data_IF_915605145094
#
_entry.id   IF_915605145094
#
_cell.length_a   1.000
_cell.length_b   1.000
_cell.length_c   1.000
_cell.angle_alpha   90.00
_cell.angle_beta   90.00
_cell.angle_gamma   90.00
#
_symmetry.space_group_name_H-M   'P 1'
#
loop_
_entity.id
_entity.type
_entity.pdbx_description
1 polymer ?
#
# COMPACT_ATOMS: atom_id res chain seq x y z
N UNK A 1 -30.14 -30.89 -28.06
CA UNK A 1 -28.85 -31.27 -27.15
C UNK A 1 -27.69 -30.32 -27.25
N UNK A 2 -27.28 -29.49 -28.61
CA UNK A 2 -26.32 -28.78 -28.61
C UNK A 2 -26.33 -27.44 -28.41
N UNK A 3 -26.59 -26.93 -28.44
CA UNK A 3 -26.83 -25.34 -27.86
C UNK A 3 -26.36 -24.92 -26.59
N UNK A 4 -26.89 -25.81 -25.75
CA UNK A 4 -26.08 -25.85 -24.25
C UNK A 4 -25.30 -26.19 -24.24
N UNK A 5 -24.41 -26.80 -24.62
CA UNK A 5 -23.05 -26.92 -24.72
C UNK A 5 -22.38 -26.05 -25.28
N UNK A 6 -22.61 -25.27 -26.32
CA UNK A 6 -22.05 -24.40 -27.34
C UNK A 6 -21.70 -23.52 -25.86
N UNK A 7 -23.10 -22.69 -25.34
CA UNK A 7 -23.54 -21.73 -24.31
C UNK A 7 -22.11 -21.76 -23.02
N UNK A 8 -22.57 -23.60 -22.96
CA UNK A 8 -21.53 -23.57 -21.40
C UNK A 8 -19.87 -23.48 -21.92
N UNK A 9 -19.53 -24.23 -22.33
CA UNK A 9 -18.00 -24.38 -23.51
C UNK A 9 -17.66 -22.63 -23.69
N UNK A 10 -18.27 -21.66 -23.96
CA UNK A 10 -18.10 -20.58 -24.43
C UNK A 10 -17.93 -19.51 -23.10
N UNK A 11 -18.67 -19.84 -22.15
CA UNK A 11 -18.65 -19.45 -20.96
C UNK A 11 -17.44 -19.71 -20.01
N UNK A 12 -16.97 -20.82 -19.82
CA UNK A 12 -15.93 -21.76 -19.36
C UNK A 12 -14.47 -21.22 -20.11
N UNK A 13 -14.60 -20.52 -21.26
CA UNK A 13 -13.10 -19.96 -22.24
C UNK A 13 -13.36 -19.06 -21.93
N UNK A 14 -14.27 -18.14 -21.76
CA UNK A 14 -14.16 -16.71 -21.38
C UNK A 14 -14.22 -16.50 -19.85
N UNK A 15 -14.52 -17.19 -19.23
CA UNK A 15 -14.22 -17.42 -17.53
C UNK A 15 -12.23 -17.69 -17.64
N UNK A 16 -12.34 -18.51 -18.51
CA UNK A 16 -10.36 -18.85 -18.12
C UNK A 16 -9.72 -17.62 -19.10
N UNK A 17 -9.74 -17.27 -19.97
CA UNK A 17 -9.42 -16.17 -21.10
C UNK A 17 -9.41 -14.95 -19.86
N UNK A 18 -10.44 -14.64 -18.86
CA UNK A 18 -9.83 -13.56 -17.84
C UNK A 18 -9.42 -13.66 -16.68
N UNK A 19 -9.19 -15.34 -16.68
CA UNK A 19 -8.14 -16.01 -15.45
C UNK A 19 -7.29 -16.31 -15.97
N UNK A 20 -7.10 -16.19 -16.71
CA UNK A 20 -5.32 -16.79 -17.37
C UNK A 20 -4.70 -17.00 -16.20
N UNK A 21 -3.91 -15.87 -15.72
CA UNK A 21 -2.69 -16.06 -15.11
C UNK A 21 -3.60 -16.33 -13.91
N UNK A 22 -4.28 -16.51 -13.52
CA UNK A 22 -4.97 -17.43 -12.08
C UNK A 22 -4.47 -18.37 -12.37
N UNK A 23 -4.58 -19.32 -13.44
CA UNK A 23 -4.59 -21.09 -13.91
C UNK A 23 -2.79 -21.07 -14.36
N UNK A 24 -2.42 -20.26 -14.96
CA UNK A 24 -0.91 -20.42 -14.88
C UNK A 24 -0.16 -20.63 -13.76
N UNK A 25 -0.43 -19.39 -12.84
CA UNK A 25 0.23 -19.39 -10.99
C UNK A 25 -0.46 -20.37 -10.53
N UNK A 26 -1.29 -21.18 -10.94
CA UNK A 26 -1.92 -22.56 -10.21
C UNK A 26 -0.83 -24.01 -10.96
N UNK A 27 -1.03 -23.99 -12.24
CA UNK A 27 -0.38 -25.07 -12.95
C UNK A 27 1.15 -24.60 -12.55
N UNK A 28 2.03 -23.83 -12.70
CA UNK A 28 3.57 -23.67 -12.48
C UNK A 28 3.52 -24.49 -11.04
N UNK A 29 2.60 -23.65 -9.81
CA UNK A 29 2.94 -24.11 -8.74
C UNK A 29 2.42 -25.89 -8.36
N UNK A 30 1.81 -26.33 -8.92
CA UNK A 30 1.30 -27.52 -8.69
C UNK A 30 2.80 -28.17 -9.53
N UNK A 31 3.18 -28.06 -10.56
CA UNK A 31 4.37 -28.35 -11.59
C UNK A 31 5.51 -28.25 -10.53
N UNK A 32 6.04 -27.45 -9.48
CA UNK A 32 7.28 -27.25 -8.52
C UNK A 32 7.11 -28.29 -7.53
N UNK A 33 5.74 -28.41 -7.11
CA UNK A 33 5.29 -29.29 -5.74
C UNK A 33 5.39 -30.59 -6.44
N UNK A 34 5.48 -30.97 -7.80
CA UNK A 34 5.94 -32.43 -8.21
C UNK A 34 7.44 -32.67 -8.47
N UNK A 35 7.76 -31.44 -8.43
CA UNK A 35 10.31 -31.70 -8.30
C UNK A 35 10.39 -32.03 -7.31
N UNK A 36 11.44 -32.66 -7.23
CA UNK A 36 12.01 -33.37 -6.08
C UNK A 36 12.90 -31.94 -5.25
N UNK A 37 12.78 -31.98 -3.80
CA UNK A 37 13.23 -31.05 -3.44
C UNK A 37 14.44 -30.36 -3.09
N UNK A 38 15.14 -29.34 -3.54
CA UNK A 38 16.27 -29.10 -4.00
C UNK A 38 17.69 -29.76 -3.01
N UNK A 39 18.92 -29.81 -3.12
CA UNK A 39 20.17 -30.27 -2.04
C UNK A 39 19.77 -29.01 -1.10
N UNK A 40 19.65 -29.17 0.18
CA UNK A 40 19.95 -28.18 1.31
C UNK A 40 18.95 -27.55 1.68
N UNK A 41 17.69 -27.97 1.34
CA UNK A 41 16.32 -27.17 1.92
C UNK A 41 15.45 -28.64 2.22
N UNK A 42 14.67 -28.16 3.39
CA UNK A 42 13.73 -28.86 4.13
C UNK A 42 12.26 -28.90 2.82
N UNK A 43 11.69 -29.82 2.92
CA UNK A 43 10.21 -29.99 2.59
C UNK A 43 9.72 -28.25 2.70
N UNK A 44 9.47 -28.44 4.16
CA UNK A 44 8.83 -27.20 4.99
C UNK A 44 9.25 -25.68 3.93
N UNK A 45 10.65 -25.77 3.97
CA UNK A 45 11.35 -24.23 3.10
C UNK A 45 11.04 -24.59 2.09
N UNK A 46 10.99 -25.37 1.16
CA UNK A 46 10.24 -25.41 -0.82
C UNK A 46 9.16 -24.98 -0.72
N UNK A 47 8.57 -25.94 -0.06
CA UNK A 47 6.90 -25.58 0.10
C UNK A 47 6.36 -23.79 0.20
N UNK A 48 7.39 -23.35 1.43
CA UNK A 48 7.26 -21.71 1.86
C UNK A 48 7.46 -20.93 0.17
N UNK A 49 8.83 -21.24 -0.37
CA UNK A 49 9.13 -20.90 -1.56
C UNK A 49 8.16 -21.03 -2.47
N UNK A 50 7.58 -22.23 -3.03
CA UNK A 50 6.41 -21.88 -3.66
C UNK A 50 5.35 -21.19 -3.75
N UNK A 51 4.75 -20.97 -2.07
CA UNK A 51 3.96 -20.24 -1.96
C UNK A 51 4.60 -18.64 -1.43
N UNK A 52 5.20 -18.65 -1.93
CA UNK A 52 5.81 -16.81 -2.35
C UNK A 52 5.67 -16.53 -3.52
N UNK A 53 6.61 -17.59 -4.35
CA UNK A 53 5.89 -17.74 -5.55
C UNK A 53 5.14 -17.79 -6.07
N UNK A 54 3.95 -18.52 -5.63
CA UNK A 54 2.41 -17.90 -5.61
C UNK A 54 2.02 -16.51 -5.80
N UNK A 55 1.87 -16.36 -4.33
CA UNK A 55 1.83 -14.84 -3.96
C UNK A 55 2.29 -14.01 -4.67
N UNK A 56 3.28 -13.81 -5.20
CA UNK A 56 4.04 -13.09 -5.98
C UNK A 56 3.39 -12.98 -7.07
N UNK A 57 3.47 -14.17 -7.87
CA UNK A 57 2.20 -13.95 -9.15
C UNK A 57 1.02 -13.65 -9.19
N UNK A 58 0.07 -14.07 -7.84
CA UNK A 58 -1.60 -13.65 -8.01
C UNK A 58 -1.44 -12.26 -7.31
N UNK A 59 -0.19 -11.04 -6.51
CA UNK A 59 -0.30 -10.51 -6.29
C UNK A 59 -0.01 -9.09 -7.81
N UNK A 60 1.11 -10.05 -8.33
CA UNK A 60 1.53 -9.19 -9.27
C UNK A 60 0.21 -8.56 -10.61
N UNK A 61 -0.23 -9.70 -10.66
CA UNK A 61 -1.05 -10.06 -12.14
C UNK A 61 -2.98 -9.53 -11.55
N UNK A 62 -2.94 -9.53 -10.30
CA UNK A 62 -4.65 -9.08 -9.32
C UNK A 62 -5.67 -10.26 -10.25
N UNK A 63 -5.68 -11.26 -9.79
CA UNK A 63 -6.50 -12.34 -10.88
C UNK A 63 -7.80 -12.55 -10.15
N UNK A 64 -7.39 -12.23 -8.50
CA UNK A 64 -8.40 -12.58 -7.59
C UNK A 64 -8.09 -11.23 -6.66
N UNK A 65 -9.06 -11.20 -6.22
CA UNK A 65 -8.86 -9.68 -4.92
C UNK A 65 -7.94 -10.26 -3.74
N UNK A 66 -7.24 -8.90 -3.54
CA UNK A 66 -6.20 -9.43 -2.09
C UNK A 66 -6.77 -10.15 -1.16
N UNK A 67 -7.90 -9.97 -0.16
CA UNK A 67 -7.84 -10.90 0.94
C UNK A 67 -8.31 -12.31 0.74
N UNK A 68 -8.87 -12.46 -1.11
CA UNK A 68 -8.73 -14.28 -1.37
C UNK A 68 -7.30 -14.27 -1.15
N UNK A 69 -6.40 -13.88 -1.63
CA UNK A 69 -4.90 -14.07 -1.85
C UNK A 69 -4.41 -14.61 -0.33
N UNK A 70 -4.68 -13.39 0.67
CA UNK A 70 -4.42 -13.78 1.58
C UNK A 70 -4.87 -15.43 2.79
N UNK A 71 -6.33 -15.32 2.41
CA UNK A 71 -6.65 -16.49 2.96
C UNK A 71 -6.11 -17.91 2.09
N UNK A 72 -5.84 -18.00 0.66
CA UNK A 72 -5.33 -19.08 0.33
C UNK A 72 -4.12 -19.39 0.92
N UNK A 73 -3.54 -18.21 0.42
CA UNK A 73 -2.09 -18.59 1.47
C UNK A 73 -1.85 -19.03 3.06
N UNK A 74 -3.01 -18.75 3.70
CA UNK A 74 -3.23 -19.02 4.93
C UNK A 74 -3.37 -20.37 4.93
N UNK A 75 -4.12 -21.18 4.17
CA UNK A 75 -4.84 -22.61 3.94
C UNK A 75 -3.44 -23.50 3.32
N UNK A 76 -2.96 -22.73 2.36
CA UNK A 76 -1.89 -23.63 1.83
C UNK A 76 -0.62 -23.65 2.49
N UNK A 77 -0.04 -22.68 3.48
CA UNK A 77 0.55 -23.34 4.68
C UNK A 77 0.23 -24.07 5.70
N UNK A 78 -0.94 -24.70 5.89
CA UNK A 78 -1.70 -25.39 6.82
C UNK A 78 -1.44 -26.65 6.04
N UNK A 79 -2.07 -26.78 4.51
CA UNK A 79 -2.26 -28.16 3.63
C UNK A 79 -0.46 -28.64 3.28
N UNK A 80 0.02 -28.09 3.07
CA UNK A 80 2.02 -27.69 2.62
C UNK A 80 2.43 -28.54 3.53
N UNK A 81 1.98 -28.80 4.86
CA UNK A 81 2.73 -28.66 6.15
C UNK A 81 3.78 -27.88 6.62
N UNK A 82 3.69 -26.35 5.80
CA UNK A 82 4.55 -25.57 6.39
C UNK A 82 4.52 -25.40 7.62
N UNK A 83 3.76 -24.90 8.44
CA UNK A 83 3.93 -24.93 9.57
C UNK A 83 2.40 -25.31 10.16
N UNK A 84 2.36 -25.13 11.75
CA UNK A 84 1.20 -26.21 12.57
C UNK A 84 0.01 -25.24 12.48
N UNK A 85 -0.96 -25.36 12.22
CA UNK A 85 -2.65 -24.42 12.33
C UNK A 85 -2.88 -23.19 12.84
N UNK A 86 -2.13 -23.53 14.31
CA UNK A 86 -2.38 -22.51 15.02
C UNK A 86 -0.98 -21.50 15.18
N UNK A 87 0.09 -22.16 15.17
CA UNK A 87 1.33 -20.94 14.49
C UNK A 87 0.65 -20.21 13.02
N UNK A 88 0.23 -21.04 12.18
CA UNK A 88 -0.09 -20.02 10.96
C UNK A 88 -1.27 -18.92 11.70
N UNK A 89 -2.35 -19.50 12.56
CA UNK A 89 -3.18 -18.93 13.00
C UNK A 89 -2.79 -17.43 13.48
N UNK A 90 -2.05 -17.82 14.36
CA UNK A 90 -1.56 -16.44 15.47
C UNK A 90 -0.94 -15.57 14.91
N UNK A 91 -0.02 -15.96 13.65
CA UNK A 91 1.02 -15.32 12.72
C UNK A 91 0.18 -14.23 11.90
N UNK A 92 -1.55 -14.91 11.39
CA UNK A 92 -2.26 -14.10 10.61
C UNK A 92 -2.66 -13.06 11.09
N UNK A 93 -3.26 -12.96 12.56
CA UNK A 93 -3.85 -12.50 13.78
C UNK A 93 -3.20 -11.69 14.75
N UNK A 94 -1.79 -11.15 14.32
CA UNK A 94 -0.83 -10.40 14.96
C UNK A 94 -1.28 -9.42 15.21
N UNK A 95 -0.38 -8.41 16.42
CA UNK A 95 -0.27 -7.35 16.71
C UNK A 95 -0.43 -5.85 15.39
N UNK A 96 0.49 -6.57 14.76
CA UNK A 96 0.36 -5.62 13.87
C UNK A 96 -1.04 -5.46 12.56
N UNK A 97 -1.68 -6.48 12.35
CA UNK A 97 -2.94 -6.79 11.89
C UNK A 97 -3.79 -5.97 13.10
N UNK A 98 -4.04 -6.25 13.99
CA UNK A 98 -4.78 -5.87 14.75
C UNK A 98 -4.73 -4.31 14.69
N UNK A 99 -3.39 -4.09 15.24
CA UNK A 99 -2.87 -2.29 14.91
C UNK A 99 -3.30 -1.73 13.38
N UNK A 100 -3.15 -2.01 12.42
CA UNK A 100 -3.80 -1.76 11.14
C UNK A 100 -5.53 -1.56 11.39
N UNK A 101 -5.93 -2.45 11.40
CA UNK A 101 -7.52 -2.87 11.72
C UNK A 101 -7.59 -1.46 12.73
N UNK A 102 -7.06 -1.22 13.37
CA UNK A 102 -7.43 -0.14 14.68
C UNK A 102 -7.33 1.13 14.17
N UNK A 103 -6.22 1.46 13.16
CA UNK A 103 -5.86 2.49 13.02
C UNK A 103 -7.16 2.80 11.07
N UNK A 104 -7.67 1.54 10.84
CA UNK A 104 -8.38 2.05 9.64
C UNK A 104 -10.05 2.13 10.15
N UNK A 105 -10.49 2.16 11.43
CA UNK A 105 -11.32 2.18 12.37
C UNK A 105 -10.97 3.94 12.61
N UNK A 106 -10.21 3.90 12.96
CA UNK A 106 -9.67 5.74 13.41
C UNK A 106 -10.04 6.79 12.29
N UNK A 107 -9.63 5.95 10.76
CA UNK A 107 -9.72 7.04 10.12
C UNK A 107 -11.19 7.12 9.15
N UNK A 108 -12.16 5.77 9.61
CA UNK A 108 -13.57 6.25 9.13
C UNK A 108 -13.80 6.93 9.84
N UNK A 109 -13.61 6.90 11.55
CA UNK A 109 -14.44 7.91 12.93
C UNK A 109 -13.50 9.16 12.24
N UNK A 110 -12.56 9.80 11.77
CA UNK A 110 -11.71 10.78 11.05
C UNK A 110 -12.89 11.90 10.34
N UNK A 111 -12.72 10.74 9.01
CA UNK A 111 -13.77 11.35 8.06
C UNK A 111 -15.46 11.15 8.53
N UNK A 112 -16.29 10.64 9.44
CA UNK A 112 -17.37 10.49 9.45
C UNK A 112 -17.83 11.64 10.27
N UNK A 113 -16.46 12.75 11.09
CA UNK A 113 -17.22 13.36 11.40
C UNK A 113 -16.55 15.08 10.80
N UNK A 114 -16.07 14.18 9.46
CA UNK A 114 -15.67 15.77 8.75
C UNK A 114 -14.66 16.88 9.43
N UNK A 115 -13.66 16.34 10.19
CA UNK A 115 -12.61 16.42 10.31
C UNK A 115 -11.46 16.60 8.54
N UNK A 116 -11.88 15.44 7.60
CA UNK A 116 -10.80 16.08 6.30
C UNK A 116 -11.17 17.14 5.90
N UNK A 117 -12.59 17.83 6.18
CA UNK A 117 -13.16 19.13 5.39
C UNK A 117 -12.04 20.33 5.95
N UNK A 118 -12.03 20.25 7.44
CA UNK A 118 -11.96 20.76 8.20
C UNK A 118 -10.42 21.14 7.45
N UNK A 119 -9.21 20.24 7.74
CA UNK A 119 -8.23 20.16 7.43
C UNK A 119 -7.85 20.49 5.76
N UNK A 120 -8.97 20.52 5.21
CA UNK A 120 -8.76 21.07 3.53
C UNK A 120 -8.99 22.40 3.75
N UNK A 121 -9.73 22.72 4.37
CA UNK A 121 -9.51 23.89 4.51
C UNK A 121 -8.94 24.54 5.10
N UNK A 122 -8.08 24.20 6.04
CA UNK A 122 -7.02 24.63 6.82
C UNK A 122 -5.89 24.64 5.79
N UNK A 123 -5.28 23.65 5.30
CA UNK A 123 -4.40 23.69 4.01
C UNK A 123 -4.53 25.04 3.11
N UNK A 124 -5.81 25.00 2.75
CA UNK A 124 -6.05 26.01 1.62
C UNK A 124 -5.85 27.35 2.00
N UNK A 125 -6.39 27.63 3.08
CA UNK A 125 -6.20 28.72 4.18
C UNK A 125 -4.41 29.30 4.29
N UNK A 126 -4.08 28.31 4.78
CA UNK A 126 -2.46 28.29 4.85
C UNK A 126 -1.87 28.65 3.43
N UNK A 127 -1.67 27.56 2.46
CA UNK A 127 -0.85 27.37 1.38
C UNK A 127 -1.95 27.81 0.25
N UNK A 128 -3.02 27.99 0.01
CA UNK A 128 -3.16 28.18 -1.09
C UNK A 128 -2.77 29.77 -2.11
N UNK A 129 -1.80 29.88 -1.43
CA UNK A 129 -1.52 31.36 -2.37
C UNK A 129 -1.15 31.29 -3.22
N UNK A 130 -0.14 30.29 -3.51
CA UNK A 130 0.40 29.74 -5.16
C UNK A 130 0.41 28.05 -5.10
N UNK A 131 -0.15 27.72 -6.39
CA UNK A 131 -0.25 26.37 -6.74
C UNK A 131 1.58 25.56 -6.22
N UNK A 132 2.70 26.24 -6.00
CA UNK A 132 3.81 25.25 -5.45
C UNK A 132 3.87 25.60 -4.01
N UNK A 133 3.15 26.24 -3.30
CA UNK A 133 2.86 26.64 -1.87
C UNK A 133 1.69 25.27 -1.75
N UNK A 134 0.73 25.21 -1.91
CA UNK A 134 -0.19 24.39 -1.84
C UNK A 134 0.03 23.11 -1.96
N UNK A 135 0.92 22.17 -3.46
CA UNK A 135 1.58 21.28 -3.03
C UNK A 135 2.20 21.05 -2.11
N UNK A 136 3.49 21.73 -1.75
CA UNK A 136 4.37 21.80 -0.79
C UNK A 136 3.44 21.18 0.27
N UNK A 137 2.64 22.09 0.75
CA UNK A 137 1.78 22.52 2.30
C UNK A 137 1.18 20.73 1.67
N UNK A 138 0.61 20.44 0.70
CA UNK A 138 -0.11 19.02 0.91
C UNK A 138 0.74 18.23 1.01
N UNK A 139 1.85 18.00 0.51
CA UNK A 139 3.17 16.79 0.84
C UNK A 139 3.27 17.00 2.15
N UNK A 140 3.82 18.27 2.45
CA UNK A 140 4.27 18.38 4.46
C UNK A 140 3.14 17.64 5.35
N UNK A 141 2.19 18.02 4.94
CA UNK A 141 0.68 17.74 5.93
C UNK A 141 0.44 16.37 5.59
N UNK A 142 0.29 15.58 4.77
CA UNK A 142 0.33 14.47 4.53
C UNK A 142 1.46 13.94 5.32
N UNK A 143 2.92 14.12 4.96
CA UNK A 143 3.86 13.41 5.81
C UNK A 143 3.54 13.58 7.35
N UNK A 144 3.49 14.34 7.92
CA UNK A 144 2.58 14.87 9.23
C UNK A 144 1.87 13.79 9.69
N UNK A 145 0.66 14.29 8.92
CA UNK A 145 -0.06 13.42 9.19
C UNK A 145 -0.25 11.41 9.45
N UNK A 146 0.31 11.65 8.11
CA UNK A 146 0.73 9.75 8.27
C UNK A 146 2.08 9.31 9.01
N UNK A 147 2.66 10.20 9.36
CA UNK A 147 3.91 9.46 11.10
C UNK A 147 2.65 8.98 11.71
N UNK A 148 1.57 9.55 11.92
CA UNK A 148 0.75 9.36 13.50
C UNK A 148 -0.23 8.33 12.82
N UNK A 149 -1.39 8.35 11.57
CA UNK A 149 -2.45 7.83 11.51
C UNK A 149 -2.34 6.99 10.61
N UNK A 150 -1.03 6.74 9.67
CA UNK A 150 -0.82 5.51 9.32
C UNK A 150 -0.94 5.84 7.38
N UNK A 151 -0.26 5.17 6.27
CA UNK A 151 -0.35 5.63 5.30
C UNK A 151 -1.67 5.64 4.65
N UNK A 152 -2.62 4.65 4.78
CA UNK A 152 -3.47 3.97 4.25
C UNK A 152 -4.77 5.09 4.24
N UNK A 153 -4.82 5.58 5.87
CA UNK A 153 -5.69 6.12 6.41
C UNK A 153 -5.79 7.80 5.86
N UNK A 154 -4.29 8.45 5.95
CA UNK A 154 -4.10 9.89 5.20
C UNK A 154 -4.14 9.69 3.87
N UNK A 155 -4.26 8.88 3.01
CA UNK A 155 -4.04 8.81 1.54
C UNK A 155 -5.90 8.94 1.12
N UNK A 156 -6.35 8.00 2.14
CA UNK A 156 -8.08 8.08 2.33
C UNK A 156 -9.01 9.60 2.48
N UNK A 157 -7.80 10.46 3.47
CA UNK A 157 -8.75 11.47 3.83
C UNK A 157 -8.33 12.53 2.86
N UNK A 158 -6.44 12.46 2.03
CA UNK A 158 -6.24 13.67 1.41
C UNK A 158 -6.38 13.70 0.10
N UNK A 159 -6.71 12.23 -0.41
CA UNK A 159 -7.23 12.27 -1.86
C UNK A 159 -8.27 12.83 -2.63
N UNK A 160 -9.71 12.94 -1.52
CA UNK A 160 -10.90 13.78 -1.53
C UNK A 160 -10.50 15.26 -2.22
N UNK A 161 -9.68 15.92 -1.13
CA UNK A 161 -8.94 17.23 -0.99
C UNK A 161 -7.95 17.51 -2.11
N UNK A 162 -7.35 16.86 -2.50
CA UNK A 162 -6.59 17.02 -3.59
C UNK A 162 -7.74 16.75 -4.99
N UNK A 163 -8.61 15.48 -4.79
CA UNK A 163 -9.37 15.62 -6.04
C UNK A 163 -10.65 17.05 -6.52
N UNK A 164 -10.77 17.61 -5.27
CA UNK A 164 -11.85 18.65 -5.29
C UNK A 164 -11.30 20.14 -5.58
N UNK A 165 -10.01 19.92 -5.54
CA UNK A 165 -8.75 21.24 -6.35
C UNK A 165 -9.27 21.02 -7.47
N UNK A 166 -8.52 19.80 -7.70
CA UNK A 166 -8.42 19.31 -9.19
C UNK A 166 -9.46 19.16 -10.05
N UNK A 167 -11.05 19.30 -9.78
CA UNK A 167 -12.07 19.55 -10.73
C UNK A 167 -12.24 20.73 -11.10
N UNK A 168 -11.69 21.65 -11.02
CA UNK A 168 -11.30 23.12 -11.57
C UNK A 168 -10.49 23.58 -12.65
N UNK A 169 -9.69 22.63 -12.66
CA UNK A 169 -8.53 22.13 -13.30
C UNK A 169 -8.75 22.10 -14.76
N UNK A 170 -8.49 22.65 -16.16
CA UNK A 170 -8.98 22.54 -17.43
C UNK A 170 -8.09 21.22 -18.02
N UNK A 171 -8.23 19.99 -17.66
CA UNK A 171 -7.19 19.13 -18.06
C UNK A 171 -7.26 18.82 -19.63
N UNK A 172 -7.75 19.24 -20.52
CA UNK A 172 -7.49 19.02 -21.64
C UNK A 172 -5.96 19.89 -22.45
N UNK A 173 -5.25 20.79 -21.55
CA UNK A 173 -4.14 21.62 -21.77
C UNK A 173 -3.36 20.29 -20.88
N UNK A 174 -2.16 19.93 -21.64
CA UNK A 174 -0.56 20.15 -20.94
C UNK A 174 -0.63 20.15 -19.42
N UNK A 175 -0.49 21.79 -19.39
CA UNK A 175 -0.11 22.09 -17.82
C UNK A 175 -1.24 21.73 -16.66
N UNK A 176 -2.28 21.57 -17.02
CA UNK A 176 -4.03 21.26 -16.50
C UNK A 176 -3.28 19.64 -15.81
N UNK A 177 -3.06 18.56 -16.74
CA UNK A 177 -2.57 17.33 -16.87
C UNK A 177 -1.59 16.91 -15.76
N UNK A 178 -0.42 18.07 -15.83
CA UNK A 178 0.62 18.08 -15.11
C UNK A 178 0.67 18.52 -13.83
N UNK A 179 -0.72 19.10 -13.59
CA UNK A 179 -1.09 19.73 -12.29
C UNK A 179 -1.83 18.60 -11.59
N UNK A 180 -2.57 17.73 -12.19
CA UNK A 180 -3.38 16.95 -11.76
C UNK A 180 -2.08 15.42 -10.93
N UNK A 181 -1.12 15.14 -11.76
CA UNK A 181 -0.37 14.48 -11.92
C UNK A 181 0.52 14.76 -10.06
N UNK A 182 0.46 15.91 -10.29
CA UNK A 182 1.78 16.72 -9.43
C UNK A 182 1.39 16.48 -7.52
N UNK A 183 -0.42 16.73 -7.78
CA UNK A 183 -1.07 16.77 -6.69
C UNK A 183 -0.99 15.21 -6.19
N UNK A 184 -1.55 14.22 -7.36
CA UNK A 184 -1.29 13.23 -6.25
C UNK A 184 -0.26 12.24 -5.79
N UNK A 185 0.62 12.87 -6.87
CA UNK A 185 1.99 12.45 -6.09
C UNK A 185 2.53 13.28 -5.35
N UNK A 186 2.02 14.37 -4.72
CA UNK A 186 2.16 15.10 -3.50
C UNK A 186 1.59 14.34 -2.19
N UNK A 187 0.48 13.72 -2.61
CA UNK A 187 -0.26 13.44 -1.37
C UNK A 187 0.55 11.87 -1.73
N UNK A 188 0.87 11.15 -2.24
CA UNK A 188 1.57 9.52 -1.90
C UNK A 188 2.77 9.75 -1.69
N UNK A 189 4.05 10.92 -1.87
CA UNK A 189 4.89 10.57 -1.46
C UNK A 189 4.81 11.50 -0.23
N UNK A 190 4.00 12.28 -0.01
CA UNK A 190 4.04 12.99 1.46
C UNK A 190 3.47 11.53 2.13
N UNK A 191 2.60 10.74 1.96
CA UNK A 191 1.82 9.74 3.19
C UNK A 191 3.22 8.57 2.88
N UNK A 192 3.53 8.22 2.16
CA UNK A 192 4.64 7.13 1.97
C UNK A 192 6.01 7.93 2.77
N UNK A 193 6.74 8.52 2.80
CA UNK A 193 7.23 9.44 3.44
C UNK A 193 7.36 9.16 5.07
N UNK A 194 6.23 9.57 5.18
CA UNK A 194 5.61 10.63 6.29
C UNK A 194 5.35 8.98 7.31
N UNK A 195 4.96 8.26 6.72
CA UNK A 195 4.93 6.95 7.71
C UNK A 195 5.65 5.98 8.00
N UNK A 196 7.09 6.80 7.83
CA UNK A 196 8.12 5.90 8.63
C UNK A 196 8.55 6.70 9.66
N UNK A 197 7.72 7.64 9.88
CA UNK A 197 8.39 8.41 11.04
C UNK A 197 8.00 8.02 12.72
N UNK A 198 7.25 7.48 12.72
CA UNK A 198 6.50 6.27 13.96
C UNK A 198 6.36 4.73 13.51
N UNK A 199 6.36 4.21 14.73
CA UNK A 199 5.77 2.68 14.44
C UNK A 199 4.26 2.88 14.08
N UNK A 200 3.08 3.77 14.71
CA UNK A 200 2.12 3.63 14.23
C UNK A 200 1.84 4.26 12.51
N UNK A 201 3.08 5.17 12.19
CA UNK A 201 3.11 5.50 10.41
C UNK A 201 2.74 4.47 9.38
N UNK A 202 3.12 3.18 9.86
CA UNK A 202 2.75 1.69 9.10
C UNK A 202 3.07 0.34 9.51
N UNK A 203 2.47 -0.48 9.09
CA UNK A 203 2.30 -1.67 9.56
C UNK A 203 3.43 -2.85 9.33
N UNK A 204 4.15 -1.71 8.39
CA UNK A 204 6.05 -2.67 8.27
C UNK A 204 6.43 -1.92 9.18
N UNK A 205 6.34 -0.81 9.75
CA UNK A 205 7.27 -0.73 10.86
C UNK A 205 7.06 -1.51 12.73
N UNK A 206 5.51 -1.78 12.51
CA UNK A 206 5.52 -2.65 14.02
C UNK A 206 5.83 -4.11 13.38
N UNK A 207 5.89 -4.66 11.92
CA UNK A 207 6.40 -5.81 11.58
C UNK A 207 7.92 -6.03 11.70
N UNK A 208 8.95 -5.01 11.16
CA UNK A 208 10.01 -4.40 11.58
C UNK A 208 10.72 -4.96 13.31
N UNK A 209 9.84 -4.09 13.84
CA UNK A 209 10.26 -4.06 15.23
C UNK A 209 10.09 -5.54 15.83
N UNK A 210 8.72 -6.30 15.98
CA UNK A 210 8.61 -7.68 15.93
C UNK A 210 9.80 -8.54 15.47
N UNK A 211 10.20 -8.53 14.27
CA UNK A 211 11.24 -8.90 13.74
C UNK A 211 12.69 -8.83 14.64
N UNK A 212 12.82 -7.60 15.01
CA UNK A 212 14.46 -6.97 15.32
C UNK A 212 14.60 -7.64 16.65
N UNK A 213 13.00 -7.73 17.63
CA UNK A 213 12.91 -8.45 18.83
C UNK A 213 13.12 -9.76 18.42
N UNK A 214 12.24 -10.51 17.62
CA UNK A 214 12.84 -11.58 17.58
C UNK A 214 14.21 -12.35 17.40
N UNK A 215 14.55 -11.94 16.30
CA UNK A 215 15.90 -12.30 15.68
C UNK A 215 17.11 -12.24 16.55
N UNK A 216 16.85 -10.82 17.27
CA UNK A 216 18.10 -10.17 16.99
C UNK A 216 18.13 -9.45 18.84
N UNK A 217 17.13 -10.14 19.49
CA UNK A 217 16.74 -9.56 20.83
C UNK A 217 16.30 -8.41 21.00
N UNK A 218 16.72 -6.91 19.96
CA UNK A 218 16.93 -6.00 20.55
C UNK A 218 15.54 -5.32 20.19
N UNK A 219 15.37 -5.01 21.47
CA UNK A 219 13.85 -3.81 21.81
C UNK A 219 14.00 -2.70 21.56
N UNK A 220 13.00 -2.03 20.56
CA UNK A 220 12.97 -1.08 19.78
C UNK A 220 11.67 0.07 20.81
N UNK A 221 11.61 0.69 21.44
CA UNK A 221 10.52 1.32 21.90
C UNK A 221 9.87 2.78 20.60
N UNK A 222 8.64 3.39 21.03
CA UNK A 222 8.07 3.85 19.88
C UNK A 222 9.23 5.40 20.54
N UNK A 223 9.95 5.67 20.83
CA UNK A 223 10.40 6.46 21.38
C UNK A 223 11.85 6.73 20.41
N UNK A 224 12.43 5.54 20.60
CA UNK A 224 13.78 5.17 20.07
C UNK A 224 13.80 5.45 18.55
N UNK A 225 12.79 4.79 18.30
CA UNK A 225 11.87 4.31 16.53
C UNK A 225 12.26 5.87 15.93
N UNK A 226 11.24 7.01 16.38
CA UNK A 226 11.23 8.12 16.49
C UNK A 226 12.36 9.14 15.99
N UNK A 227 13.26 8.98 16.96
CA UNK A 227 14.85 9.34 16.84
C UNK A 227 15.66 9.01 15.84
N UNK A 228 15.65 7.93 15.26
CA UNK A 228 16.85 7.17 14.29
C UNK A 228 15.26 7.78 12.94
N UNK A 229 13.93 7.35 13.00
CA UNK A 229 13.73 7.79 11.25
C UNK A 229 13.22 9.07 11.25
N UNK A 230 12.67 9.70 12.30
CA UNK A 230 12.16 11.17 11.76
C UNK A 230 13.61 12.05 11.29
N UNK A 231 15.14 11.90 10.96
CA UNK A 231 16.14 12.74 10.53
C UNK A 231 15.99 12.01 9.18
N UNK A 232 15.88 10.68 9.24
CA UNK A 232 15.92 10.36 7.52
C UNK A 232 14.30 10.58 6.94
N UNK A 233 13.11 11.06 7.17
CA UNK A 233 12.13 11.62 7.04
C UNK A 233 12.32 12.80 6.61
N UNK A 234 12.82 13.74 7.27
CA UNK A 234 13.43 14.98 6.98
C UNK A 234 13.98 14.99 5.78
N UNK A 235 14.98 14.45 5.84
CA UNK A 235 15.94 14.80 4.51
C UNK A 235 14.95 14.15 3.45
N UNK A 236 14.26 12.77 3.30
CA UNK A 236 13.54 12.63 2.23
C UNK A 236 12.29 13.47 1.69
N UNK A 237 11.60 14.48 2.61
CA UNK A 237 10.47 15.01 2.56
C UNK A 237 11.19 16.61 1.89
N UNK A 238 12.68 16.81 2.51
CA UNK A 238 13.34 18.08 1.38
C UNK A 238 13.22 17.76 0.05
N UNK A 239 14.34 16.36 0.03
CA UNK A 239 14.21 15.95 -1.25
C UNK A 239 12.70 16.14 -2.68
N UNK A 240 12.46 15.57 -1.55
CA UNK A 240 11.03 15.53 -2.39
C UNK A 240 10.40 16.84 -2.87
N UNK A 241 10.44 17.63 -2.10
CA UNK A 241 10.08 18.81 -2.00
C UNK A 241 10.73 19.77 -3.08
N UNK A 242 11.96 19.54 -2.98
CA UNK A 242 12.80 20.24 -3.76
C UNK A 242 12.39 19.76 -5.43
N UNK A 243 11.82 18.16 -4.92
CA UNK A 243 11.95 17.39 -6.66
C UNK A 243 10.42 18.24 -7.20
N UNK A 244 9.49 18.13 -6.37
CA UNK A 244 8.19 19.21 -6.79
C UNK A 244 8.49 20.47 -7.12
N UNK A 245 9.65 21.49 -6.66
CA UNK A 245 9.93 22.62 -7.32
C UNK A 245 10.69 22.34 -8.91
N UNK A 246 11.27 21.43 -9.00
CA UNK A 246 12.04 21.52 -10.18
C UNK A 246 11.22 20.94 -11.45
N UNK A 247 10.24 20.35 -10.89
CA UNK A 247 9.06 19.40 -12.11
C UNK A 247 8.54 20.58 -12.71
N UNK A 248 8.01 21.36 -12.04
CA UNK A 248 7.15 22.81 -12.44
C UNK A 248 8.07 24.11 -13.68
N UNK A 249 7.77 23.84 -14.64
CA UNK A 249 8.31 24.63 -15.67
C UNK A 249 8.27 26.05 -15.63
N UNK A 250 9.02 26.57 -14.44
CA UNK A 250 8.74 27.99 -14.52
C UNK A 250 8.04 29.17 -16.10
N UNK A 251 6.97 28.80 -16.26
CA UNK A 251 6.38 29.75 -17.13
C UNK A 251 5.68 30.79 -16.20
N UNK A 252 5.93 32.05 -15.55
CA UNK A 252 5.16 33.10 -15.44
C UNK A 252 4.03 33.19 -16.05
N UNK A 253 3.00 32.75 -15.62
CA UNK A 253 1.80 33.07 -15.94
C UNK A 253 1.87 34.71 -15.90
N UNK A 254 1.67 35.49 -17.02
CA UNK A 254 1.37 36.90 -16.94
C UNK A 254 0.30 36.96 -16.77
N UNK A 255 -0.28 37.40 -16.31
CA UNK A 255 -1.18 38.18 -15.81
C UNK A 255 -1.52 39.44 -16.48
#
# INVERSE_FOLDING_TARGET
MNESYKVISSSILFWFSQKKWFVYSVIISIFLLNLSTPVGLTVPAYHSLIILLLVFMLVTFEPIPFPAIALLTLVLQVVLGVAPPDVVASSFMNDAVLFVMGSLMFAIAIVHQGLDIRLAKLIIKIFGKSKRMFLAGLMTISAILSSFLGEHTVIAIMLPIGLSVIKNIDTQQADGKNAVLLTLFSIAYGTIIGSIGTPSGGARNVIMINYLQEFSNVSIDYWKWMKHAYPILIIQLVVALSLIHISEPTRRLGI
#
